data_IF_000983969172
#
_entry.id   IF_000983969172
#
_cell.length_a   1.000
_cell.length_b   1.000
_cell.length_c   1.000
_cell.angle_alpha   90.00
_cell.angle_beta   90.00
_cell.angle_gamma   90.00
#
_symmetry.space_group_name_H-M   'P 1'
#
loop_
_entity.id
_entity.type
_entity.pdbx_description
1 polymer ?
#
# COMPACT_ATOMS: atom_id res chain seq x y z
N UNK A 1 6.99 -6.18 29.50
CA UNK A 1 8.52 -6.30 28.89
C UNK A 1 8.05 -6.62 27.19
N UNK A 2 8.37 -5.01 26.29
CA UNK A 2 7.67 -4.69 25.32
C UNK A 2 8.60 -5.50 24.32
N UNK A 3 8.65 -6.76 23.58
CA UNK A 3 9.03 -7.39 22.56
C UNK A 3 10.36 -6.07 21.92
N UNK A 4 11.45 -6.89 21.73
CA UNK A 4 12.39 -5.65 20.61
C UNK A 4 12.18 -6.27 19.22
N UNK A 5 11.67 -5.40 18.16
CA UNK A 5 11.85 -6.20 16.87
C UNK A 5 12.85 -6.92 16.24
N UNK A 6 12.47 -7.83 16.24
CA UNK A 6 13.59 -9.37 16.12
C UNK A 6 13.44 -9.24 14.46
N UNK A 7 14.90 -9.01 14.00
CA UNK A 7 15.15 -9.01 12.61
C UNK A 7 15.05 -10.93 12.45
N UNK A 8 14.79 -11.51 12.72
CA UNK A 8 14.62 -13.25 12.91
C UNK A 8 13.46 -13.85 12.50
N UNK A 9 12.46 -12.96 12.11
CA UNK A 9 11.42 -13.07 11.61
C UNK A 9 11.18 -13.11 9.88
N UNK A 10 12.51 -12.21 9.85
CA UNK A 10 12.86 -11.76 8.38
C UNK A 10 13.30 -13.10 7.34
N UNK A 11 12.45 -13.94 7.03
CA UNK A 11 12.73 -15.35 6.35
C UNK A 11 12.38 -14.99 4.87
N UNK A 12 12.50 -15.97 3.96
CA UNK A 12 12.17 -15.70 2.51
C UNK A 12 10.86 -15.98 2.47
N UNK A 13 10.34 -16.84 3.01
CA UNK A 13 8.79 -16.80 2.72
C UNK A 13 7.64 -15.78 3.75
N UNK A 14 8.14 -14.93 4.70
CA UNK A 14 7.52 -14.14 5.60
C UNK A 14 7.55 -13.11 4.20
N UNK A 15 8.58 -12.39 3.93
CA UNK A 15 8.70 -11.47 2.59
C UNK A 15 7.91 -11.91 1.91
N UNK A 16 8.23 -13.06 0.86
CA UNK A 16 7.08 -13.45 -0.02
C UNK A 16 5.58 -13.12 0.49
N UNK A 17 5.06 -13.69 1.52
CA UNK A 17 3.50 -14.16 1.83
C UNK A 17 3.37 -11.85 1.78
N UNK A 18 4.19 -11.18 2.99
CA UNK A 18 4.15 -9.75 2.68
C UNK A 18 3.93 -9.07 1.41
N UNK A 19 4.59 -9.23 0.43
CA UNK A 19 5.11 -8.98 -0.84
C UNK A 19 3.50 -9.75 -1.42
N UNK A 20 3.06 -10.65 -1.48
CA UNK A 20 1.60 -11.44 -1.85
C UNK A 20 0.20 -10.86 -1.35
N UNK A 21 0.67 -10.58 -0.33
CA UNK A 21 -0.59 -10.19 0.76
C UNK A 21 -0.47 -8.05 0.30
N UNK A 22 0.20 -7.85 -0.41
CA UNK A 22 0.36 -6.43 -0.30
C UNK A 22 0.02 -6.45 -1.98
N UNK A 23 0.74 -7.04 -2.71
CA UNK A 23 0.24 -7.24 -4.19
C UNK A 23 -1.37 -7.35 -4.48
N UNK A 24 -1.87 -8.61 -3.89
CA UNK A 24 -2.96 -8.67 -3.53
C UNK A 24 -4.30 -7.85 -3.37
N UNK A 25 -3.89 -7.44 -2.12
CA UNK A 25 -4.73 -6.22 -1.36
C UNK A 25 -4.97 -4.78 -2.50
N UNK A 26 -3.54 -4.81 -3.21
CA UNK A 26 -3.14 -3.32 -3.90
C UNK A 26 -4.40 -3.58 -5.29
N UNK A 27 -4.01 -4.79 -5.78
CA UNK A 27 -4.95 -5.21 -7.27
C UNK A 27 -6.59 -5.22 -7.01
N UNK A 28 -6.81 -5.74 -5.69
CA UNK A 28 -8.17 -5.92 -5.25
C UNK A 28 -9.44 -3.85 -5.86
N UNK A 29 -8.18 -3.40 -4.90
CA UNK A 29 -9.00 -1.99 -5.49
C UNK A 29 -8.57 -0.81 -6.59
N UNK A 30 -7.64 -1.77 -7.37
CA UNK A 30 -7.62 -0.61 -8.25
C UNK A 30 -8.59 -0.52 -9.67
N UNK A 31 -9.54 -1.39 -9.80
CA UNK A 31 -10.63 -1.41 -10.93
C UNK A 31 -11.70 -0.36 -10.93
N UNK A 32 -11.59 0.42 -9.79
CA UNK A 32 -12.57 1.23 -9.34
C UNK A 32 -12.13 2.62 -8.97
N UNK A 33 -10.76 2.65 -9.07
CA UNK A 33 -9.51 4.03 -9.66
C UNK A 33 -9.50 4.17 -10.94
N UNK A 34 -9.06 3.14 -11.57
CA UNK A 34 -9.18 2.85 -13.54
C UNK A 34 -10.33 3.45 -13.72
N UNK A 35 -11.65 3.40 -13.35
CA UNK A 35 -12.76 3.69 -13.27
C UNK A 35 -13.03 5.58 -13.20
N UNK A 36 -12.54 5.27 -12.20
CA UNK A 36 -13.10 6.74 -11.91
C UNK A 36 -11.77 7.86 -12.17
N UNK A 37 -10.50 7.78 -12.57
CA UNK A 37 -10.08 8.30 -13.53
C UNK A 37 -9.98 8.33 -14.82
N UNK A 38 -10.33 7.54 -15.31
CA UNK A 38 -11.15 7.87 -16.96
C UNK A 38 -12.21 8.48 -17.12
N UNK A 39 -13.19 8.70 -15.92
CA UNK A 39 -13.96 10.10 -16.19
C UNK A 39 -13.84 11.30 -15.64
N UNK A 40 -12.53 11.04 -14.73
CA UNK A 40 -11.83 12.43 -14.61
C UNK A 40 -10.19 12.81 -15.49
N UNK A 41 -10.75 12.09 -16.71
CA UNK A 41 -10.08 12.13 -18.22
C UNK A 41 -8.37 12.33 -17.79
N UNK A 42 -8.13 11.62 -16.74
CA UNK A 42 -6.77 11.06 -16.61
C UNK A 42 -6.45 10.11 -17.42
N UNK A 43 -5.04 10.53 -18.04
CA UNK A 43 -4.18 9.65 -18.77
C UNK A 43 -3.62 8.38 -18.38
N UNK A 44 -3.51 7.46 -19.16
CA UNK A 44 -3.04 5.71 -18.24
C UNK A 44 -1.99 5.80 -17.67
N UNK A 45 -0.81 7.49 -18.38
CA UNK A 45 0.69 7.43 -17.53
C UNK A 45 0.25 8.05 -16.71
N UNK A 46 -0.69 9.11 -16.20
CA UNK A 46 -0.71 9.89 -14.84
C UNK A 46 -1.15 8.62 -13.92
N UNK A 47 -1.95 7.81 -14.29
CA UNK A 47 -2.38 7.15 -13.79
C UNK A 47 -1.54 5.59 -12.99
N UNK A 48 -0.91 5.34 -13.72
CA UNK A 48 0.66 4.58 -13.14
C UNK A 48 1.30 5.54 -12.35
N UNK A 49 1.56 7.11 -12.71
CA UNK A 49 2.06 7.76 -11.41
C UNK A 49 1.96 7.62 -10.20
N UNK A 50 0.66 8.06 -10.40
CA UNK A 50 -0.66 8.03 -8.91
C UNK A 50 -0.40 6.71 -7.89
N UNK A 51 -0.51 5.91 -8.80
CA UNK A 51 -0.33 4.76 -8.19
C UNK A 51 0.97 4.29 -7.71
N UNK A 52 1.88 4.11 -8.66
CA UNK A 52 3.28 3.88 -8.17
C UNK A 52 4.25 4.81 -6.95
N UNK A 53 2.92 6.01 -6.89
CA UNK A 53 3.69 7.16 -5.76
C UNK A 53 2.79 6.21 -4.58
N UNK A 54 1.69 6.61 -4.69
CA UNK A 54 0.78 5.78 -3.35
C UNK A 54 1.71 4.55 -2.78
N UNK A 55 1.69 3.41 -3.80
CA UNK A 55 2.37 2.22 -3.64
C UNK A 55 3.84 2.44 -2.79
N UNK A 56 4.66 3.69 -2.96
CA UNK A 56 5.56 4.11 -2.68
C UNK A 56 5.68 4.43 -1.24
N UNK A 57 4.48 5.61 -1.01
CA UNK A 57 4.23 5.86 0.33
C UNK A 57 3.45 5.19 1.53
N UNK A 58 2.91 4.24 0.58
CA UNK A 58 2.21 3.43 1.97
C UNK A 58 3.49 2.51 2.48
N UNK A 59 3.97 1.73 1.69
CA UNK A 59 5.35 1.05 2.04
C UNK A 59 6.23 1.70 2.85
N UNK A 60 7.35 3.12 2.30
CA UNK A 60 7.74 4.14 3.33
C UNK A 60 7.22 4.12 4.72
N UNK A 61 5.96 4.33 5.22
CA UNK A 61 4.88 4.45 6.16
C UNK A 61 4.87 3.71 6.68
N UNK A 62 4.55 2.38 6.03
CA UNK A 62 4.42 0.81 6.54
C UNK A 62 5.32 0.41 7.59
N UNK A 63 6.60 0.79 6.82
CA UNK A 63 7.93 0.28 7.45
C UNK A 63 8.42 1.18 8.19
N UNK A 64 8.24 2.73 8.40
CA UNK A 64 8.58 3.86 8.99
C UNK A 64 7.78 3.32 10.55
N UNK A 65 6.67 3.50 10.18
CA UNK A 65 5.69 2.97 11.62
C UNK A 65 5.77 1.83 12.38
N UNK A 66 5.99 0.47 11.41
CA UNK A 66 6.28 -0.06 11.99
C UNK A 66 7.73 -0.64 12.66
N UNK A 67 8.69 0.00 12.42
CA UNK A 67 10.00 0.04 12.85
C UNK A 67 9.62 1.32 14.57
N UNK A 68 9.10 2.13 13.99
CA UNK A 68 8.90 3.49 15.48
C UNK A 68 7.92 3.21 15.82
N UNK A 69 6.59 2.28 15.91
CA UNK A 69 6.02 1.34 17.01
C UNK A 69 6.32 0.34 17.32
N UNK A 70 7.33 -0.09 16.87
CA UNK A 70 7.73 -1.64 17.24
C UNK A 70 6.68 -3.02 17.37
N UNK A 71 5.87 -2.81 16.06
CA UNK A 71 4.73 -3.57 15.91
C UNK A 71 4.50 -3.50 14.29
N UNK A 72 3.49 -4.60 13.84
CA UNK A 72 3.55 -4.57 12.45
C UNK A 72 1.76 -3.57 12.11
N UNK A 73 3.00 -2.34 11.59
CA UNK A 73 1.64 -1.65 10.90
C UNK A 73 1.45 -1.61 9.56
N UNK A 74 0.01 -1.40 9.43
CA UNK A 74 0.05 -1.81 7.61
C UNK A 74 -0.70 -0.09 7.31
N UNK A 75 -0.29 0.74 6.84
CA UNK A 75 -0.94 2.01 6.11
C UNK A 75 -1.97 1.22 4.63
N UNK A 76 -3.16 1.53 4.94
CA UNK A 76 -4.15 1.35 3.54
C UNK A 76 -4.50 2.75 3.47
N UNK A 77 -4.56 2.47 2.64
CA UNK A 77 -5.72 4.12 1.87
C UNK A 77 -7.40 3.72 1.77
N UNK A 78 -7.78 4.54 1.40
CA UNK A 78 -9.21 4.98 1.55
C UNK A 78 -9.72 4.86 0.15
N UNK A 79 -10.10 3.91 -0.97
CA UNK A 79 -10.61 4.00 -1.99
C UNK A 79 -12.04 4.79 -2.08
N UNK A 80 -12.99 4.59 -1.04
CA UNK A 80 -14.05 5.51 -0.92
C UNK A 80 -13.25 7.07 -0.95
N UNK A 81 -12.41 7.17 0.16
CA UNK A 81 -12.09 8.94 -0.43
C UNK A 81 -11.54 9.13 -1.44
N UNK A 82 -11.22 8.43 -2.74
CA UNK A 82 -10.28 8.99 -3.98
C UNK A 82 -11.56 9.15 -4.73
N UNK A 83 -12.74 8.60 -4.68
CA UNK A 83 -13.97 8.66 -5.29
C UNK A 83 -14.92 9.82 -4.77
N UNK A 84 -14.86 10.06 -3.28
CA UNK A 84 -15.53 11.81 -2.49
C UNK A 84 -14.74 13.02 -3.46
N UNK A 85 -13.52 12.90 -4.06
CA UNK A 85 -12.96 14.14 -4.40
C UNK A 85 -12.61 14.00 -5.70
N UNK A 86 -13.97 13.10 -6.36
CA UNK A 86 -14.46 13.41 -7.91
C UNK A 86 -15.95 14.02 -7.77
#
# INVERSE_FOLDING_TARGET
MRPAFSFRHLTLPAIVAGFVAVLVGYTSSVAIIFQAAGAAGATTMQLGGWLSMLGLAMGVTSIGLSIYYRAPVLTAWSTPGAALLV
#
